data_IF_958664722447
#
_entry.id   IF_958664722447
#
_cell.length_a   1.000
_cell.length_b   1.000
_cell.length_c   1.000
_cell.angle_alpha   90.00
_cell.angle_beta   90.00
_cell.angle_gamma   90.00
#
_symmetry.space_group_name_H-M   'P 1'
#
loop_
_entity.id
_entity.type
_entity.pdbx_description
1 polymer ?
#
# COMPACT_ATOMS: atom_id res chain seq x y z
N UNK A 1 -16.75 -41.95 -23.79
CA UNK A 1 -17.31 -40.08 -23.01
C UNK A 1 -16.75 -39.09 -24.34
N UNK A 2 -17.78 -37.98 -23.99
CA UNK A 2 -17.83 -36.79 -25.28
C UNK A 2 -16.04 -35.82 -25.49
N UNK A 3 -15.52 -36.17 -26.37
CA UNK A 3 -14.29 -35.17 -26.33
C UNK A 3 -14.42 -34.22 -25.64
N UNK A 4 -15.70 -33.36 -25.16
CA UNK A 4 -15.38 -32.59 -24.50
C UNK A 4 -15.87 -32.20 -23.05
N UNK A 5 -16.60 -33.58 -22.78
CA UNK A 5 -16.48 -33.92 -21.24
C UNK A 5 -14.80 -34.11 -20.93
N UNK A 6 -14.62 -35.16 -21.70
CA UNK A 6 -12.69 -35.09 -21.37
C UNK A 6 -11.95 -34.65 -21.24
N UNK A 7 -12.48 -33.30 -21.70
CA UNK A 7 -11.16 -32.18 -21.63
C UNK A 7 -11.83 -31.28 -20.51
N UNK A 8 -13.08 -31.45 -20.39
CA UNK A 8 -13.19 -30.65 -18.96
C UNK A 8 -12.95 -31.69 -17.82
N UNK A 9 -13.19 -32.85 -17.76
CA UNK A 9 -12.88 -33.51 -16.53
C UNK A 9 -11.11 -33.71 -16.32
N UNK A 10 -10.76 -33.28 -17.41
CA UNK A 10 -8.92 -33.44 -17.45
C UNK A 10 -8.54 -32.55 -17.21
N UNK A 11 -8.95 -30.76 -17.33
CA UNK A 11 -9.18 -29.23 -16.66
C UNK A 11 -9.25 -29.23 -15.31
N UNK A 12 -10.15 -30.23 -15.01
CA UNK A 12 -10.91 -30.25 -13.46
C UNK A 12 -9.90 -31.02 -12.71
N UNK A 13 -9.39 -32.18 -13.30
CA UNK A 13 -8.14 -33.07 -12.32
C UNK A 13 -6.76 -31.86 -12.14
N UNK A 14 -6.80 -31.63 -13.43
CA UNK A 14 -5.03 -30.89 -13.25
C UNK A 14 -5.38 -29.68 -12.33
N UNK A 15 -6.23 -28.64 -12.51
CA UNK A 15 -6.45 -27.59 -11.83
C UNK A 15 -6.56 -28.01 -10.22
N UNK A 16 -7.46 -29.00 -10.00
CA UNK A 16 -6.94 -29.80 -8.64
C UNK A 16 -5.94 -30.48 -8.34
N UNK A 17 -5.15 -31.22 -8.61
CA UNK A 17 -3.72 -31.28 -8.48
C UNK A 17 -2.69 -30.38 -8.35
N UNK A 18 -2.70 -28.98 -9.22
CA UNK A 18 -1.90 -27.90 -9.11
C UNK A 18 -1.90 -27.47 -7.80
N UNK A 19 -3.16 -27.59 -7.50
CA UNK A 19 -3.92 -26.90 -5.89
C UNK A 19 -2.68 -27.58 -4.99
N UNK A 20 -3.55 -28.95 -4.76
CA UNK A 20 -2.61 -29.65 -4.05
C UNK A 20 -1.20 -29.72 -4.12
N UNK A 21 -0.30 -29.68 -5.06
CA UNK A 21 0.33 -29.66 -5.20
C UNK A 21 1.61 -27.92 -4.37
N UNK A 22 0.41 -26.89 -5.07
CA UNK A 22 0.81 -25.74 -4.36
C UNK A 22 0.27 -25.62 -2.64
N UNK A 23 -0.89 -26.17 -2.02
CA UNK A 23 -0.84 -26.34 -1.10
C UNK A 23 0.24 -27.04 -0.07
N UNK A 24 0.81 -28.17 -0.33
CA UNK A 24 2.44 -28.46 0.19
C UNK A 24 3.43 -28.04 0.02
N UNK A 25 3.41 -27.36 -0.94
CA UNK A 25 4.61 -26.50 -1.05
C UNK A 25 4.69 -24.92 -0.34
N UNK A 26 3.84 -24.44 -0.09
CA UNK A 26 3.26 -23.45 0.67
C UNK A 26 3.72 -23.85 2.43
N UNK A 27 2.55 -25.23 2.41
CA UNK A 27 3.00 -25.84 4.36
C UNK A 27 4.27 -26.02 4.26
N UNK A 28 5.11 -26.37 3.21
CA UNK A 28 6.92 -26.62 3.49
C UNK A 28 7.49 -25.29 3.46
N UNK A 29 6.79 -24.48 2.85
CA UNK A 29 7.71 -22.87 2.77
C UNK A 29 7.23 -22.18 4.22
N UNK A 30 6.35 -22.05 4.34
CA UNK A 30 5.98 -20.90 5.05
C UNK A 30 5.57 -21.56 6.72
N UNK A 31 4.45 -22.79 6.95
CA UNK A 31 4.37 -23.26 8.62
C UNK A 31 5.19 -23.14 9.01
N UNK A 32 6.67 -23.62 9.22
CA UNK A 32 7.62 -23.96 10.04
C UNK A 32 7.63 -22.16 10.85
N UNK A 33 7.91 -20.83 9.72
CA UNK A 33 7.77 -19.63 9.99
C UNK A 33 6.73 -18.82 10.25
N UNK A 34 5.66 -19.59 10.07
CA UNK A 34 4.31 -18.93 10.65
C UNK A 34 4.28 -19.07 12.51
N UNK A 35 4.74 -20.85 12.73
CA UNK A 35 4.56 -20.76 13.77
C UNK A 35 6.02 -20.41 14.78
N UNK A 36 6.83 -19.84 14.45
CA UNK A 36 8.15 -19.87 14.46
C UNK A 36 7.20 -17.99 15.48
N UNK A 37 7.13 -17.62 14.21
CA UNK A 37 5.97 -15.84 14.33
C UNK A 37 5.55 -15.69 15.93
N UNK A 38 4.44 -16.82 15.63
CA UNK A 38 3.41 -16.99 16.34
C UNK A 38 3.96 -17.18 18.03
N UNK A 39 4.83 -18.00 18.04
CA UNK A 39 5.68 -18.22 19.71
C UNK A 39 6.48 -17.20 19.90
N UNK A 40 6.84 -16.47 18.52
CA UNK A 40 7.41 -15.03 19.60
C UNK A 40 7.06 -13.54 19.62
N UNK A 41 5.08 -13.54 19.16
CA UNK A 41 4.35 -12.79 19.02
C UNK A 41 3.61 -13.21 20.37
N UNK A 42 3.54 -14.21 20.64
CA UNK A 42 3.21 -14.70 22.09
C UNK A 42 3.97 -14.36 23.47
N UNK A 43 5.20 -14.49 23.37
CA UNK A 43 6.26 -14.27 24.04
C UNK A 43 6.50 -12.12 24.31
N UNK A 44 6.42 -11.71 23.53
CA UNK A 44 6.15 -10.17 23.34
C UNK A 44 5.20 -9.71 24.14
N UNK A 45 3.66 -10.64 23.83
CA UNK A 45 2.62 -10.22 24.06
C UNK A 45 2.74 -10.44 25.95
N UNK A 46 3.26 -11.64 26.40
CA UNK A 46 3.39 -11.95 27.68
C UNK A 46 4.37 -11.35 28.56
N UNK A 47 5.66 -10.50 27.87
CA UNK A 47 6.38 -9.72 28.66
C UNK A 47 5.84 -8.26 29.03
N UNK A 48 5.17 -7.70 27.91
CA UNK A 48 4.50 -6.09 27.79
C UNK A 48 3.56 -6.17 28.88
N UNK A 49 2.55 -7.82 28.86
CA UNK A 49 1.31 -7.73 30.56
C UNK A 49 1.90 -7.80 30.93
N UNK A 50 3.26 -8.76 31.66
CA UNK A 50 3.57 -8.81 32.89
C UNK A 50 4.62 -7.61 33.36
N UNK A 51 5.09 -6.98 32.46
CA UNK A 51 5.97 -5.27 32.03
C UNK A 51 4.61 -4.38 32.91
N UNK A 52 3.58 -4.47 32.33
CA UNK A 52 2.56 -2.55 32.35
C UNK A 52 1.30 -3.64 33.42
N UNK A 53 1.44 -5.10 34.32
CA UNK A 53 0.30 -5.36 34.75
C UNK A 53 -1.07 -5.54 33.80
N UNK A 54 -1.27 -5.81 32.73
CA UNK A 54 -2.38 -5.71 31.87
C UNK A 54 -3.50 -7.01 31.69
N UNK A 55 -4.55 -6.69 32.39
CA UNK A 55 -5.10 -7.75 31.92
C UNK A 55 -5.70 -8.27 30.62
N UNK A 56 -5.81 -9.73 30.84
CA UNK A 56 -6.48 -10.41 29.34
C UNK A 56 -7.07 -9.64 28.21
N UNK A 57 -8.13 -9.01 29.17
CA UNK A 57 -8.81 -8.25 28.04
C UNK A 57 -8.67 -6.75 27.77
N UNK A 58 -8.39 -5.89 28.92
CA UNK A 58 -7.66 -4.96 28.45
C UNK A 58 -6.60 -4.97 27.22
N UNK A 59 -5.72 -5.95 27.22
CA UNK A 59 -5.09 -6.24 25.91
C UNK A 59 -5.77 -6.40 24.98
N UNK A 60 -6.73 -7.67 24.85
CA UNK A 60 -7.29 -7.72 23.53
C UNK A 60 -8.07 -5.83 23.20
N UNK A 61 -8.34 -5.14 23.81
CA UNK A 61 -9.35 -3.66 23.76
C UNK A 61 -8.32 -3.27 22.98
N UNK A 62 -6.91 -3.26 23.72
CA UNK A 62 -6.00 -2.66 23.16
C UNK A 62 -5.40 -2.72 21.27
N UNK A 63 -5.05 -4.46 21.79
CA UNK A 63 -5.12 -4.83 19.96
C UNK A 63 -5.98 -4.62 19.25
N UNK A 64 -7.26 -4.32 19.37
CA UNK A 64 -8.64 -4.20 18.47
C UNK A 64 -8.49 -2.73 18.34
N UNK A 65 -7.75 -1.85 19.36
CA UNK A 65 -7.70 -0.53 19.18
C UNK A 65 -6.29 -0.45 18.14
N UNK A 66 -5.26 -1.00 18.57
CA UNK A 66 -4.04 -0.67 17.20
C UNK A 66 -4.53 -1.40 16.22
N UNK A 67 -5.37 -2.41 15.85
CA UNK A 67 -5.93 -2.92 14.63
C UNK A 67 -6.55 -2.40 13.72
N UNK A 68 -7.20 -1.34 14.39
CA UNK A 68 -8.23 -0.07 13.56
C UNK A 68 -7.71 0.68 13.57
N UNK A 69 -6.91 1.09 14.21
CA UNK A 69 -6.13 2.40 14.41
C UNK A 69 -5.14 2.29 12.58
N UNK A 70 -4.72 1.36 12.41
CA UNK A 70 -3.73 1.19 11.76
C UNK A 70 -3.87 1.79 10.07
N UNK A 71 -4.90 1.53 9.64
CA UNK A 71 -5.32 2.22 8.38
C UNK A 71 -5.44 3.34 8.42
N UNK A 72 -5.23 4.51 9.42
CA UNK A 72 -5.13 5.84 9.88
C UNK A 72 -4.16 6.15 9.67
N UNK A 73 -3.29 5.27 10.05
CA UNK A 73 -1.57 5.55 10.10
C UNK A 73 -0.99 6.02 8.51
N UNK A 74 -1.69 5.67 7.59
CA UNK A 74 -1.44 5.89 6.28
C UNK A 74 -2.18 7.37 5.90
N UNK A 75 -2.75 7.99 6.59
CA UNK A 75 -3.16 9.47 6.41
C UNK A 75 -4.52 8.94 5.95
N UNK A 76 -5.43 10.50 5.44
CA UNK A 76 -6.85 10.66 5.24
C UNK A 76 -6.48 9.44 3.67
N UNK A 77 -6.99 8.41 3.60
CA UNK A 77 -7.35 7.82 2.91
C UNK A 77 -8.48 8.03 1.57
N UNK A 78 -9.50 9.06 2.25
CA UNK A 78 -10.59 9.05 1.15
C UNK A 78 -10.80 10.48 1.08
N UNK A 79 -9.62 10.87 0.39
CA UNK A 79 -9.18 12.08 -0.40
C UNK A 79 -9.79 11.75 -2.01
N UNK A 80 -10.13 12.89 -3.14
CA UNK A 80 -10.03 12.66 -4.40
C UNK A 80 -8.99 11.87 -5.19
N UNK A 81 -7.51 11.70 -5.06
CA UNK A 81 -7.16 10.76 -5.18
C UNK A 81 -6.69 9.01 -4.33
N UNK A 82 -6.76 9.04 -3.37
CA UNK A 82 -7.14 8.13 -2.67
C UNK A 82 -8.67 7.17 -3.06
N UNK A 83 -9.45 7.87 -3.45
CA UNK A 83 -11.02 7.84 -3.86
C UNK A 83 -10.59 7.25 -5.41
N UNK A 84 -10.09 7.64 -6.18
CA UNK A 84 -9.68 7.21 -7.58
C UNK A 84 -8.96 6.36 -7.81
N UNK A 85 -7.89 6.07 -6.79
CA UNK A 85 -7.14 5.17 -6.39
C UNK A 85 -8.07 3.67 -6.42
N UNK A 86 -9.07 3.81 -5.00
CA UNK A 86 -9.71 2.69 -5.05
C UNK A 86 -11.01 2.27 -5.83
N UNK A 87 -11.24 3.46 -7.07
CA UNK A 87 -12.13 3.15 -7.57
C UNK A 87 -11.06 2.40 -8.67
N UNK A 88 -9.71 2.60 -9.41
CA UNK A 88 -9.34 1.83 -10.44
C UNK A 88 -8.93 0.52 -9.59
N UNK A 89 -8.57 0.11 -8.42
CA UNK A 89 -8.36 -1.39 -7.49
C UNK A 89 -9.71 -2.09 -7.75
N UNK A 90 -10.66 -1.47 -8.09
CA UNK A 90 -12.02 -2.92 -8.18
C UNK A 90 -12.56 -2.23 -9.64
N UNK A 91 -12.42 -1.50 -10.59
CA UNK A 91 -12.45 -2.03 -11.77
C UNK A 91 -11.06 -2.63 -12.70
N UNK A 92 -10.19 -2.94 -12.22
CA UNK A 92 -8.81 -3.59 -12.38
C UNK A 92 -8.71 -5.23 -11.36
N UNK A 93 -9.83 -5.30 -10.72
CA UNK A 93 -10.21 -6.03 -9.62
C UNK A 93 -8.96 -6.77 -9.05
N UNK A 94 -7.83 -5.67 -8.87
CA UNK A 94 -7.13 -5.68 -8.26
C UNK A 94 -7.39 -6.13 -6.29
N UNK A 95 -7.79 -5.35 -5.79
CA UNK A 95 -8.90 -5.08 -4.57
C UNK A 95 -7.65 -5.31 -3.40
N UNK A 96 -6.53 -4.49 -2.60
CA UNK A 96 -5.70 -4.60 -2.19
C UNK A 96 -6.13 -4.66 -0.61
N UNK A 97 -7.76 -4.36 -0.73
CA UNK A 97 -7.61 -4.27 0.71
C UNK A 97 -7.58 -3.11 1.95
N UNK A 98 -6.49 -2.51 1.52
CA UNK A 98 -6.05 -1.51 2.72
C UNK A 98 -7.19 -0.33 3.13
N UNK A 99 -7.70 -0.21 1.82
CA UNK A 99 -8.76 0.49 1.82
C UNK A 99 -10.37 0.08 1.58
N UNK A 100 -10.93 0.13 2.31
CA UNK A 100 -12.30 -0.10 1.99
C UNK A 100 -13.53 0.66 2.82
N UNK A 101 -14.52 0.45 1.66
CA UNK A 101 -15.73 1.76 1.89
C UNK A 101 -16.68 0.47 3.69
N UNK A 102 -16.49 1.54 4.34
CA UNK A 102 -16.79 0.89 5.86
C UNK A 102 -18.45 1.32 6.18
N UNK A 103 -19.02 2.16 5.39
CA UNK A 103 -20.25 2.87 5.54
C UNK A 103 -21.28 1.80 4.66
N UNK A 104 -22.27 1.96 5.21
CA UNK A 104 -23.22 0.90 4.11
C UNK A 104 -23.44 1.15 3.00
N UNK A 105 -23.54 2.91 2.57
CA UNK A 105 -24.04 3.40 1.35
C UNK A 105 -22.62 3.36 0.64
N UNK A 106 -21.77 3.26 0.91
CA UNK A 106 -20.29 3.22 0.06
C UNK A 106 -19.85 1.58 -0.09
N UNK A 107 -20.47 0.63 0.80
CA UNK A 107 -20.42 -0.78 0.20
C UNK A 107 -21.57 -1.00 -0.89
N UNK A 108 -22.91 -0.59 -1.08
CA UNK A 108 -23.88 -0.64 -1.68
C UNK A 108 -23.38 -0.16 -3.29
N UNK A 109 -22.91 0.74 -3.17
CA UNK A 109 -22.53 1.62 -4.20
C UNK A 109 -21.12 1.35 -5.10
N UNK A 110 -20.18 0.21 -4.25
CA UNK A 110 -19.02 -0.45 -4.70
C UNK A 110 -19.67 -1.48 -5.41
N UNK A 111 -20.45 -2.65 -4.37
CA UNK A 111 -21.51 -3.45 -5.32
C UNK A 111 -21.94 -3.36 -7.17
N UNK A 112 -22.96 -1.97 -6.99
CA UNK A 112 -23.21 -1.42 -8.39
C UNK A 112 -22.13 -1.20 -9.32
N UNK A 113 -21.33 -0.38 -8.61
CA UNK A 113 -19.85 0.38 -9.35
C UNK A 113 -19.09 -1.01 -10.40
N UNK A 114 -18.97 -2.25 -9.69
CA UNK A 114 -18.07 -3.81 -9.81
C UNK A 114 -19.20 -4.03 -11.08
N UNK A 115 -20.42 -4.31 -10.83
CA UNK A 115 -21.09 -4.96 -12.18
C UNK A 115 -21.06 -4.11 -13.15
N UNK A 116 -20.78 -3.21 -13.32
CA UNK A 116 -20.66 -2.36 -14.66
C UNK A 116 -19.32 -1.65 -14.79
N UNK A 117 -18.60 -1.97 -14.04
CA UNK A 117 -17.11 -0.90 -13.97
C UNK A 117 -16.52 -2.31 -14.63
N UNK A 118 -16.54 -3.70 -14.13
CA UNK A 118 -15.33 -4.91 -14.34
C UNK A 118 -15.61 -5.31 -16.03
N UNK A 119 -17.02 -5.31 -16.67
CA UNK A 119 -16.89 -5.18 -18.11
C UNK A 119 -16.76 -4.35 -19.26
N UNK A 120 -16.76 -3.04 -18.59
CA UNK A 120 -16.08 -2.23 -19.03
C UNK A 120 -14.78 -2.65 -19.40
N UNK A 121 -13.87 -2.16 -18.19
CA UNK A 121 -12.45 -2.54 -17.68
C UNK A 121 -11.85 -3.46 -18.55
N UNK A 122 -12.76 -5.04 -18.77
CA UNK A 122 -12.15 -6.16 -19.11
C UNK A 122 -12.17 -5.68 -20.61
N UNK A 123 -13.15 -4.64 -21.55
CA UNK A 123 -13.33 -4.74 -22.47
C UNK A 123 -12.22 -3.63 -22.84
N UNK A 124 -12.10 -2.82 -22.01
CA UNK A 124 -11.23 -1.59 -22.56
C UNK A 124 -9.37 -2.61 -22.39
N UNK A 125 -9.10 -3.19 -21.61
CA UNK A 125 -8.34 -3.94 -21.58
C UNK A 125 -7.89 -5.14 -22.57
N UNK A 126 -8.90 -5.66 -23.38
CA UNK A 126 -8.64 -6.41 -24.03
C UNK A 126 -8.40 -5.70 -25.65
N UNK A 127 -9.37 -4.65 -25.86
CA UNK A 127 -9.13 -3.31 -27.01
C UNK A 127 -7.63 -2.55 -26.82
N UNK A 128 -7.27 -2.41 -25.82
CA UNK A 128 -6.00 -2.25 -25.66
C UNK A 128 -4.79 -3.38 -25.64
N UNK A 129 -4.72 -4.27 -25.54
CA UNK A 129 -3.98 -5.54 -25.93
C UNK A 129 -4.01 -6.11 -27.15
N UNK A 130 -5.20 -5.84 -28.08
CA UNK A 130 -5.13 -6.00 -29.35
C UNK A 130 -4.65 -5.12 -29.63
N UNK A 131 -4.53 -3.71 -29.42
CA UNK A 131 -3.66 -2.34 -30.61
C UNK A 131 -2.00 -2.46 -29.83
N UNK A 132 -1.49 -2.98 -28.86
CA UNK A 132 -0.36 -3.39 -28.35
C UNK A 132 0.19 -4.70 -28.88
N UNK A 133 -0.65 -5.56 -29.34
CA UNK A 133 -0.67 -6.89 -30.07
C UNK A 133 -0.13 -6.71 -31.56
N UNK A 134 -1.14 -5.74 -32.23
CA UNK A 134 -0.79 -5.28 -33.42
C UNK A 134 0.70 -4.09 -33.60
N UNK A 135 0.95 -3.23 -32.92
CA UNK A 135 1.81 -2.51 -32.37
C UNK A 135 2.92 -3.46 -32.33
N UNK A 136 3.09 -4.56 -32.22
CA UNK A 136 4.26 -5.31 -31.68
C UNK A 136 4.74 -5.80 -33.38
N UNK A 137 3.66 -6.47 -33.63
CA UNK A 137 3.35 -7.60 -35.18
C UNK A 137 4.37 -5.67 -36.27
N UNK A 138 4.22 -5.03 -36.26
CA UNK A 138 4.41 -3.98 -36.61
C UNK A 138 6.05 -3.72 -36.84
N UNK A 139 6.31 -3.75 -35.05
CA UNK A 139 7.88 -3.50 -34.91
C UNK A 139 8.35 -4.69 -35.41
N UNK A 140 7.90 -5.61 -35.11
CA UNK A 140 8.36 -7.15 -35.47
C UNK A 140 9.10 -7.10 -36.75
N UNK A 141 7.90 -6.75 -37.24
CA UNK A 141 8.21 -6.93 -39.21
C UNK A 141 8.91 -6.04 -39.95
N UNK A 142 9.36 -4.30 -38.98
CA UNK A 142 10.50 -3.45 -39.30
C UNK A 142 11.70 -4.17 -38.77
N UNK A 143 11.77 -4.72 -37.79
CA UNK A 143 12.98 -5.62 -37.29
C UNK A 143 13.35 -6.59 -38.06
N UNK A 144 12.65 -7.23 -38.51
CA UNK A 144 13.12 -8.47 -39.35
C UNK A 144 13.54 -8.11 -40.90
N UNK A 145 12.78 -6.90 -41.45
CA UNK A 145 12.86 -6.28 -42.78
C UNK A 145 14.74 -5.29 -42.74
N UNK A 146 14.62 -4.75 -41.29
CA UNK A 146 15.94 -4.11 -41.32
C UNK A 146 17.27 -5.22 -41.00
N UNK A 147 16.81 -6.54 -40.82
CA UNK A 147 17.94 -7.77 -40.49
C UNK A 147 18.14 -8.78 -41.75
N UNK A 148 17.15 -7.82 -42.81
CA UNK A 148 16.89 -8.79 -43.96
C UNK A 148 16.75 -10.24 -43.77
N UNK A 149 16.15 -10.58 -42.81
CA UNK A 149 15.54 -12.21 -42.90
C UNK A 149 14.12 -12.37 -44.06
N UNK A 150 14.43 -13.43 -44.12
CA UNK A 150 13.76 -13.68 -45.59
C UNK A 150 11.91 -14.39 -45.26
N UNK A 151 11.94 -14.34 -43.30
CA UNK A 151 10.64 -14.55 -43.04
C UNK A 151 10.16 -13.14 -42.43
N UNK A 152 9.39 -12.72 -43.33
CA UNK A 152 8.56 -10.85 -42.42
C UNK A 152 7.62 -11.60 -41.90
N UNK A 153 7.00 -12.58 -41.82
CA UNK A 153 5.38 -12.40 -40.68
C UNK A 153 6.21 -12.67 -40.02
N UNK A 154 5.25 -12.06 -38.51
CA UNK A 154 5.11 -12.03 -36.77
C UNK A 154 4.69 -13.65 -36.95
N UNK A 155 5.28 -15.03 -36.08
CA UNK A 155 4.84 -15.98 -35.66
C UNK A 155 4.26 -15.84 -34.38
N UNK A 156 2.87 -16.86 -34.24
CA UNK A 156 2.87 -16.49 -32.56
C UNK A 156 4.14 -16.57 -31.34
N UNK A 157 4.84 -17.25 -31.70
CA UNK A 157 5.78 -17.43 -30.89
C UNK A 157 6.47 -16.16 -30.82
N UNK A 158 6.53 -15.17 -31.84
CA UNK A 158 7.28 -14.22 -31.93
C UNK A 158 6.83 -13.04 -30.93
N UNK A 159 5.19 -13.36 -31.36
CA UNK A 159 4.09 -11.99 -30.45
C UNK A 159 4.09 -12.80 -29.00
N UNK A 160 4.47 -13.85 -28.34
CA UNK A 160 4.46 -14.61 -26.93
C UNK A 160 5.74 -14.23 -26.22
N UNK A 161 6.60 -14.27 -27.14
CA UNK A 161 8.30 -13.40 -26.86
C UNK A 161 8.06 -11.91 -26.47
N UNK A 162 8.11 -11.70 -27.39
CA UNK A 162 7.73 -9.86 -27.23
C UNK A 162 6.88 -9.43 -26.26
N UNK A 163 5.46 -10.19 -25.46
CA UNK A 163 4.25 -10.01 -24.62
C UNK A 163 5.92 -10.04 -23.39
N UNK A 164 6.23 -11.19 -23.41
CA UNK A 164 6.72 -11.49 -22.35
C UNK A 164 7.85 -10.66 -21.91
N UNK A 165 8.83 -10.33 -22.91
CA UNK A 165 9.73 -9.17 -22.86
C UNK A 165 9.33 -7.76 -22.02
N UNK A 166 8.15 -6.78 -22.52
CA UNK A 166 7.75 -6.56 -22.38
C UNK A 166 6.94 -6.16 -21.36
N UNK A 167 6.33 -7.01 -20.40
CA UNK A 167 5.76 -7.63 -19.06
C UNK A 167 6.90 -7.80 -18.35
N UNK A 168 8.09 -8.02 -18.57
CA UNK A 168 9.18 -8.17 -17.68
C UNK A 168 10.29 -7.11 -17.64
N UNK A 169 9.71 -5.98 -18.57
CA UNK A 169 10.54 -4.73 -18.35
C UNK A 169 9.69 -3.77 -17.96
N UNK A 170 8.02 -3.76 -17.79
CA UNK A 170 7.30 -3.24 -17.33
C UNK A 170 7.18 -3.73 -15.65
N UNK A 171 7.58 -4.90 -15.19
CA UNK A 171 8.11 -5.30 -13.75
C UNK A 171 8.89 -4.60 -13.15
N UNK A 172 10.10 -5.03 -14.25
CA UNK A 172 11.91 -4.26 -13.56
C UNK A 172 11.50 -2.76 -13.58
N UNK A 173 11.06 -2.18 -14.28
CA UNK A 173 11.21 -0.72 -14.25
C UNK A 173 10.10 0.02 -13.25
N UNK A 174 8.96 -0.48 -13.13
CA UNK A 174 8.30 -0.59 -11.80
C UNK A 174 8.82 -0.91 -10.34
N UNK A 175 9.43 -2.32 -10.54
CA UNK A 175 10.35 -2.24 -8.80
C UNK A 175 11.68 -1.50 -8.83
N UNK A 176 12.51 -1.25 -10.22
CA UNK A 176 13.22 0.13 -9.97
C UNK A 176 12.69 1.45 -9.21
N UNK A 177 11.84 1.26 -10.17
CA UNK A 177 10.86 3.20 -9.33
C UNK A 177 10.59 2.92 -8.03
N UNK A 178 9.24 1.38 -7.34
CA UNK A 178 9.16 1.41 -6.18
C UNK A 178 10.03 1.38 -5.22
N UNK A 179 11.33 0.60 -5.41
CA UNK A 179 12.50 0.65 -4.29
C UNK A 179 12.92 1.96 -3.98
N UNK A 180 13.23 2.68 -4.90
CA UNK A 180 13.53 4.45 -4.74
C UNK A 180 12.54 5.03 -4.35
N UNK A 181 11.12 4.93 -4.56
CA UNK A 181 10.28 5.61 -3.97
C UNK A 181 10.07 5.29 -2.41
N UNK A 182 9.66 4.06 -2.13
CA UNK A 182 9.16 3.63 -1.48
C UNK A 182 10.23 3.19 -0.21
N UNK A 183 11.59 2.53 -0.85
CA UNK A 183 12.64 2.26 0.00
C UNK A 183 12.47 0.97 0.43
N UNK A 184 11.92 0.05 -0.52
CA UNK A 184 11.77 -1.17 -0.15
C UNK A 184 12.91 -2.33 -1.42
N UNK A 185 12.91 -3.01 -0.67
CA UNK A 185 14.05 -4.17 -1.62
C UNK A 185 13.79 -4.17 -2.87
N UNK A 186 14.38 -4.15 -3.82
CA UNK A 186 13.87 -4.76 -5.28
C UNK A 186 13.30 -5.91 -5.29
N UNK A 187 13.09 -6.70 -4.89
CA UNK A 187 13.36 -7.87 -4.65
C UNK A 187 11.44 -7.92 -4.44
N UNK A 188 11.36 -7.46 -3.11
CA UNK A 188 9.94 -6.63 -2.30
C UNK A 188 9.02 -5.85 -3.66
N UNK A 189 9.67 -5.09 -4.20
CA UNK A 189 8.89 -4.29 -5.45
C UNK A 189 8.85 -5.10 -6.31
N UNK A 190 9.86 -5.99 -7.30
CA UNK A 190 9.52 -6.94 -7.99
C UNK A 190 7.98 -8.01 -7.97
N UNK A 191 7.75 -8.52 -6.12
CA UNK A 191 6.96 -9.25 -5.70
C UNK A 191 5.39 -8.36 -6.07
N UNK A 192 5.61 -6.58 -5.66
CA UNK A 192 4.64 -5.89 -5.67
C UNK A 192 3.85 -5.44 -6.75
N UNK A 193 5.17 -5.62 -7.57
CA UNK A 193 4.56 -5.44 -9.26
C UNK A 193 3.38 -6.35 -9.59
N UNK A 194 4.29 -7.94 -9.00
CA UNK A 194 4.11 -8.94 -9.83
C UNK A 194 2.17 -9.24 -9.55
N UNK A 195 2.30 -9.06 -8.49
CA UNK A 195 1.23 -9.08 -7.22
C UNK A 195 -0.02 -8.55 -7.91
N UNK A 196 0.35 -7.34 -8.22
CA UNK A 196 -0.55 -6.14 -8.79
C UNK A 196 -0.94 -6.60 -10.49
N UNK A 197 0.24 -6.70 -10.92
CA UNK A 197 -0.40 -6.79 -12.74
C UNK A 197 -0.87 -8.20 -13.09
N UNK A 198 -0.96 -9.22 -11.89
CA UNK A 198 -1.27 -10.21 -11.94
C UNK A 198 -2.89 -10.32 -11.52
N UNK A 199 -3.25 -8.93 -10.87
CA UNK A 199 -4.95 -8.73 -10.64
C UNK A 199 -4.96 -9.41 -9.12
N UNK A 200 -3.71 -9.94 -8.44
CA UNK A 200 -3.86 -10.85 -7.06
C UNK A 200 -4.06 -9.89 -5.87
N UNK A 201 -3.12 -8.79 -5.77
CA UNK A 201 -3.44 -7.70 -4.89
C UNK A 201 -3.52 -8.36 -3.71
N UNK A 202 -2.43 -8.97 -3.14
CA UNK A 202 -2.72 -9.27 -1.54
C UNK A 202 -2.88 -7.70 -0.78
N UNK A 203 -2.20 -6.83 -0.79
CA UNK A 203 -2.30 -5.55 0.01
C UNK A 203 -1.40 -5.91 1.28
N UNK A 204 -0.40 -7.10 1.12
CA UNK A 204 0.62 -6.80 2.30
C UNK A 204 1.62 -6.11 2.40
N UNK A 205 1.65 -5.48 1.16
CA UNK A 205 2.56 -3.81 0.97
C UNK A 205 1.75 -3.11 0.25
N UNK A 206 2.35 -1.98 1.26
CA UNK A 206 1.24 -0.54 0.95
C UNK A 206 2.05 0.68 0.59
N UNK A 207 1.47 1.13 -0.55
CA UNK A 207 2.22 2.23 -0.63
C UNK A 207 2.21 3.61 0.26
N UNK A 208 3.10 3.71 0.99
CA UNK A 208 3.23 4.93 2.06
C UNK A 208 3.07 6.55 0.73
N UNK A 209 3.39 6.22 -0.35
CA UNK A 209 4.36 7.76 -0.71
C UNK A 209 2.79 7.84 -1.62
N UNK A 210 2.06 7.66 -1.84
CA UNK A 210 1.11 7.56 -2.93
C UNK A 210 -0.21 8.56 -2.17
N UNK A 211 -0.69 8.23 -1.17
CA UNK A 211 -1.73 8.87 -0.34
C UNK A 211 -0.71 9.91 -0.01
N UNK A 212 0.38 10.65 -0.23
CA UNK A 212 1.15 11.33 0.56
C UNK A 212 0.96 12.98 -0.01
N UNK A 213 0.96 11.87 -1.75
CA UNK A 213 1.22 13.24 -2.64
C UNK A 213 0.06 14.38 -3.42
N UNK A 214 -1.08 14.56 -2.09
CA UNK A 214 -2.02 16.11 -2.21
C UNK A 214 -2.23 16.21 -0.49
N UNK A 215 -0.78 17.02 0.18
CA UNK A 215 -1.29 18.46 0.27
C UNK A 215 -0.84 18.34 2.25
N UNK A 216 0.25 17.70 2.32
CA UNK A 216 1.28 18.32 3.35
C UNK A 216 2.37 18.43 3.29
N UNK A 217 2.79 19.81 2.64
CA UNK A 217 3.90 20.35 3.34
C UNK A 217 4.08 20.75 4.93
N UNK A 218 4.64 19.78 5.46
CA UNK A 218 4.94 19.79 6.70
C UNK A 218 6.64 21.32 6.72
N UNK A 219 5.84 21.92 6.90
CA UNK A 219 7.07 23.13 7.47
C UNK A 219 7.93 22.76 8.59
N UNK A 220 9.31 22.98 8.63
CA UNK A 220 9.99 22.43 9.92
C UNK A 220 9.38 23.01 11.39
N UNK A 221 8.31 23.89 11.44
CA UNK A 221 7.88 24.22 12.63
C UNK A 221 6.22 23.27 12.70
N UNK A 222 6.20 22.30 12.03
CA UNK A 222 4.99 21.35 12.50
C UNK A 222 3.80 22.35 11.96
N UNK A 223 3.19 23.24 11.01
CA UNK A 223 2.27 23.43 10.87
C UNK A 223 1.81 23.23 9.76
N UNK A 224 0.69 22.27 9.48
CA UNK A 224 0.03 22.29 8.34
C UNK A 224 -0.48 23.23 7.16
N UNK A 225 -0.15 23.48 6.27
CA UNK A 225 -1.18 24.62 5.52
C UNK A 225 -1.87 23.31 4.29
N UNK A 226 -3.15 23.26 4.90
CA UNK A 226 -4.18 23.27 4.12
C UNK A 226 -4.21 24.24 3.26
N UNK A 227 -4.15 23.92 1.73
CA UNK A 227 -4.14 24.97 0.77
C UNK A 227 -4.89 26.19 0.29
N UNK A 228 -4.66 27.21 0.14
CA UNK A 228 -5.40 28.55 -0.11
C UNK A 228 -4.35 28.93 -1.61
N UNK A 229 -4.89 28.05 -2.67
CA UNK A 229 -4.93 28.60 -4.16
C UNK A 229 -5.83 29.67 -4.09
N UNK A 230 -5.66 31.15 -4.32
CA UNK A 230 -6.38 32.06 -4.65
C UNK A 230 -5.80 33.25 -4.64
N UNK A 231 -5.11 34.26 -5.90
CA UNK A 231 -5.61 35.28 -6.03
C UNK A 231 -4.23 36.27 -5.07
N UNK A 232 -3.90 36.90 -5.94
CA UNK A 232 -3.08 38.53 -6.22
C UNK A 232 -2.36 39.51 -5.56
N UNK A 233 -1.69 39.73 -6.21
CA UNK A 233 -0.96 41.16 -5.95
C UNK A 233 -0.01 41.40 -5.04
N UNK A 234 1.18 41.54 -5.46
CA UNK A 234 2.82 42.92 -5.08
C UNK A 234 1.67 44.09 -4.42
N UNK A 235 2.13 44.62 -3.34
CA UNK A 235 2.47 46.24 -3.52
C UNK A 235 2.74 45.77 -2.35
N UNK A 236 4.18 46.82 -1.85
CA UNK A 236 4.56 47.79 -0.67
C UNK A 236 3.74 48.43 -0.09
N UNK A 237 3.85 49.12 1.19
CA UNK A 237 3.79 50.34 1.78
C UNK A 237 2.55 50.69 2.79
N UNK A 238 3.40 51.23 4.03
CA UNK A 238 2.52 52.04 4.93
C UNK A 238 0.99 53.02 4.99
N UNK A 239 0.70 52.74 6.29
CA UNK A 239 0.20 54.01 6.54
C UNK A 239 -0.99 53.98 7.45
N UNK A 240 -1.11 54.83 8.36
CA UNK A 240 -2.64 54.83 9.92
C UNK A 240 -3.54 55.28 8.95
N UNK A 241 -4.63 55.54 9.91
CA UNK A 241 -5.95 56.07 10.34
C UNK A 241 -7.33 55.39 10.46
N UNK A 242 -7.59 55.61 11.76
CA UNK A 242 -8.93 55.97 12.24
C UNK A 242 -10.69 55.03 11.74
N UNK A 243 -11.10 54.54 12.55
CA UNK A 243 -12.81 54.65 12.43
C UNK A 243 -13.37 54.61 11.71
N UNK A 244 -14.84 53.88 11.66
CA UNK A 244 -15.60 53.98 12.35
C UNK A 244 -17.07 53.04 11.92
N UNK A 245 -17.79 52.15 12.57
CA UNK A 245 -19.21 52.23 13.07
C UNK A 245 -19.93 51.57 11.20
N UNK A 246 -20.90 50.21 11.80
CA UNK A 246 -22.03 49.61 12.56
C UNK A 246 -22.34 48.52 12.74
N UNK A 247 -23.77 48.51 13.92
CA UNK A 247 -23.97 47.18 14.26
C UNK A 247 -24.47 46.46 13.99
N UNK A 248 -25.06 44.92 14.47
CA UNK A 248 -26.43 44.23 14.66
C UNK A 248 -25.79 43.31 15.77
N UNK A 249 -26.08 44.13 16.89
CA UNK A 249 -26.88 42.62 18.12
C UNK A 249 -28.28 42.39 18.17
N UNK A 250 -28.87 41.85 19.36
CA UNK A 250 -28.85 40.87 20.11
C UNK A 250 -28.81 39.12 20.52
N UNK A 251 -28.24 38.81 21.66
CA UNK A 251 -28.67 38.53 22.79
C UNK A 251 -28.05 37.35 23.51
N UNK A 252 -27.42 37.28 25.06
CA UNK A 252 -27.61 38.13 26.09
C UNK A 252 -26.78 37.34 27.04
N UNK A 253 -25.87 38.19 27.76
CA UNK A 253 -24.56 37.20 28.73
C UNK A 253 -25.31 37.23 29.56
N UNK A 254 -25.32 36.36 30.71
CA UNK A 254 -25.62 35.35 32.30
C UNK A 254 -23.89 35.11 32.35
N UNK A 255 -23.19 35.87 33.38
CA UNK A 255 -21.77 35.51 34.04
C UNK A 255 -21.66 34.44 35.05
N UNK A 256 -20.98 33.33 34.74
CA UNK A 256 -21.24 32.60 36.16
C UNK A 256 -19.31 32.15 36.28
N UNK A 257 -18.54 32.66 37.44
CA UNK A 257 -17.43 31.70 37.41
C UNK A 257 -16.95 30.93 37.67
N UNK A 258 -16.41 30.31 37.07
CA UNK A 258 -15.71 28.71 37.22
C UNK A 258 -13.96 28.97 36.16
N UNK A 259 -13.79 29.52 36.02
CA UNK A 259 -12.14 29.38 35.19
C UNK A 259 -11.45 27.99 35.98
N UNK A 260 -11.59 27.11 35.84
CA UNK A 260 -10.53 26.62 35.68
C UNK A 260 -8.91 26.21 34.24
N UNK A 261 -8.26 26.84 35.59
CA UNK A 261 -6.79 27.37 34.47
C UNK A 261 -5.93 26.10 34.63
N UNK A 262 -6.16 25.38 33.57
CA UNK A 262 -5.32 24.11 33.18
C UNK A 262 -4.00 24.65 32.80
N UNK A 263 -2.99 24.51 33.50
CA UNK A 263 -1.74 25.19 33.20
C UNK A 263 -1.08 24.06 32.81
N UNK A 264 -0.91 23.93 31.19
CA UNK A 264 -0.49 23.07 30.33
C UNK A 264 1.24 23.56 30.91
N UNK A 265 1.86 22.96 31.98
CA UNK A 265 3.51 22.91 31.42
C UNK A 265 3.89 22.18 30.37
N UNK A 266 4.69 22.78 29.48
CA UNK A 266 5.22 22.62 28.04
C UNK A 266 6.40 21.82 29.01
N UNK A 267 6.39 19.68 28.59
CA UNK A 267 7.43 20.05 28.63
C UNK A 267 8.70 20.01 28.14
N UNK A 268 10.06 20.02 29.01
CA UNK A 268 11.15 19.99 28.04
C UNK A 268 11.50 19.10 26.99
N UNK A 269 11.79 19.72 25.97
CA UNK A 269 11.70 19.28 24.43
C UNK A 269 13.56 18.60 24.41
N UNK A 270 12.94 17.21 25.58
CA UNK A 270 14.57 16.28 24.99
C UNK A 270 14.33 15.42 25.93
N UNK A 271 13.39 14.20 25.65
CA UNK A 271 13.21 12.72 25.48
C UNK A 271 13.67 12.25 25.02
N UNK A 272 15.31 11.72 25.08
CA UNK A 272 16.40 10.90 24.16
C UNK A 272 16.46 9.46 25.05
N UNK A 273 15.34 9.37 26.11
CA UNK A 273 16.29 8.70 27.14
C UNK A 273 15.29 7.54 27.73
N UNK A 274 14.17 7.45 26.77
CA UNK A 274 13.02 6.46 27.51
C UNK A 274 12.66 5.51 25.71
N UNK A 275 13.36 4.88 25.44
CA UNK A 275 13.54 3.74 24.60
C UNK A 275 14.84 3.53 23.61
N UNK A 276 15.58 2.93 24.52
CA UNK A 276 16.54 2.01 23.38
C UNK A 276 15.51 0.40 23.02
N UNK A 277 15.45 1.01 21.46
CA UNK A 277 15.23 -0.29 20.85
C UNK A 277 16.67 -0.71 20.75
N UNK A 278 16.88 -2.17 21.71
CA UNK A 278 17.97 -2.44 22.02
C UNK A 278 17.82 -3.62 20.42
N UNK A 279 19.16 -3.21 19.35
CA UNK A 279 19.20 -4.03 18.44
C UNK A 279 18.96 -5.73 18.84
N UNK A 280 18.23 -6.81 17.85
CA UNK A 280 17.97 -7.65 18.16
C UNK A 280 19.56 -8.77 18.12
N UNK A 281 21.13 -7.56 18.42
CA UNK A 281 22.14 -8.85 18.43
C UNK A 281 22.40 -8.80 19.63
N UNK A 282 21.78 -7.91 21.48
CA UNK A 282 22.36 -7.84 22.43
C UNK A 282 21.68 -8.88 23.39
N UNK A 283 20.73 -9.65 23.26
CA UNK A 283 19.95 -10.67 23.70
C UNK A 283 20.89 -11.86 24.05
N UNK A 284 21.81 -12.14 25.00
CA UNK A 284 22.65 -12.87 25.66
C UNK A 284 21.47 -14.05 26.06
N UNK A 285 21.18 -14.92 25.44
CA UNK A 285 20.21 -16.02 25.65
C UNK A 285 21.62 -17.02 26.61
N UNK A 286 21.63 -17.91 27.76
CA UNK A 286 22.29 -18.61 27.91
C UNK A 286 23.04 -19.95 26.74
N UNK A 287 24.44 -20.28 26.50
CA UNK A 287 25.41 -20.97 25.45
C UNK A 287 24.52 -21.99 25.63
N UNK A 288 24.11 -23.01 23.97
CA UNK A 288 23.53 -23.87 23.75
C UNK A 288 22.61 -24.04 22.55
N UNK A 289 22.70 -23.74 21.36
CA UNK A 289 22.12 -24.62 20.23
C UNK A 289 22.46 -23.63 18.81
N UNK A 290 22.46 -24.31 17.92
CA UNK A 290 23.53 -23.72 16.76
C UNK A 290 22.17 -23.17 15.55
N UNK A 291 22.66 -22.28 15.43
CA UNK A 291 21.32 -21.51 14.41
C UNK A 291 22.32 -21.04 12.99
N UNK A 292 21.58 -21.66 12.16
CA UNK A 292 21.78 -21.29 10.94
C UNK A 292 21.21 -19.57 10.83
N UNK A 293 22.18 -18.15 9.87
CA UNK A 293 22.16 -16.87 9.95
C UNK A 293 21.19 -16.93 9.44
N UNK A 294 20.76 -15.95 9.61
CA UNK A 294 19.51 -15.35 9.64
C UNK A 294 19.32 -14.70 8.11
N UNK A 295 17.97 -14.51 7.39
CA UNK A 295 17.78 -13.97 6.07
C UNK A 295 18.07 -11.86 6.21
N UNK A 296 19.01 -11.69 5.67
CA UNK A 296 19.71 -10.77 5.93
C UNK A 296 18.98 -9.04 5.07
N UNK A 297 17.75 -8.74 6.23
CA UNK A 297 17.29 -7.72 5.80
C UNK A 297 18.51 -6.47 5.73
N UNK A 298 18.90 -5.55 4.37
CA UNK A 298 19.74 -5.19 4.16
C UNK A 298 19.84 -3.63 5.09
N UNK A 299 20.39 -3.97 6.13
CA UNK A 299 20.22 -2.55 6.99
C UNK A 299 21.65 -1.22 6.27
N UNK A 300 21.02 -0.58 5.33
CA UNK A 300 22.32 0.48 4.71
C UNK A 300 21.88 2.14 5.15
N UNK A 301 23.05 1.92 6.37
CA UNK A 301 23.95 2.87 6.58
C UNK A 301 23.60 4.31 6.17
N UNK A 302 23.49 5.35 6.45
CA UNK A 302 23.67 6.98 5.81
C UNK A 302 24.85 6.83 6.03
N UNK A 303 25.87 7.23 4.86
CA UNK A 303 27.32 7.77 5.11
C UNK A 303 27.21 9.31 4.03
N UNK A 304 27.48 10.58 5.00
CA UNK A 304 27.64 12.23 4.10
C UNK A 304 27.26 12.10 3.12
#
# INVERSE_FOLDING_TARGET
>A
MKKQNVRTLSLIVCTFTYLLIGAAVFDALESKTENQRKIVLQEIQNIIRRKYNISNEDYRIMETIVLKSEPHRAGQQWKFTGAFYYATTVLTTIGYGHSTPSTISGKLFTMFYAIIGIPLGLVMFQSIGERVNKLSSVIIRSVKSSLHCRQTTASELDLICVVTFLSSLTIAGGAAAFSRYEGWSYFDSVYYCFITLTTIGFGDMALAGAVRLEGDVITANGSILSGQLGHHCTETTSLDIDDTSVCSCPCGCIPTNTRHRFTVRRSPTQIRHLLPVLPMHELHLPQGSILPPPAIFPNHRASI
#
